data_IF_335829467192
#
_entry.id   IF_335829467192
#
_cell.length_a   1.000
_cell.length_b   1.000
_cell.length_c   1.000
_cell.angle_alpha   90.00
_cell.angle_beta   90.00
_cell.angle_gamma   90.00
#
_symmetry.space_group_name_H-M   'P 1'
#
loop_
_entity.id
_entity.type
_entity.pdbx_description
1 polymer ?
#
# COMPACT_ATOMS: atom_id res chain seq x y z
N UNK A 1 -30.57 21.67 -8.66
CA UNK A 1 -29.36 22.16 -8.36
C UNK A 1 -28.62 21.62 -7.41
N UNK A 2 -29.55 20.95 -6.39
CA UNK A 2 -28.85 20.23 -5.29
C UNK A 2 -28.26 19.13 -5.51
N UNK A 3 -28.76 18.15 -6.58
CA UNK A 3 -28.53 16.51 -6.54
C UNK A 3 -26.88 17.02 -7.67
N UNK A 4 -27.34 17.74 -9.12
CA UNK A 4 -25.68 18.30 -9.88
C UNK A 4 -24.91 18.44 -9.29
N UNK A 5 -24.44 19.02 -7.58
CA UNK A 5 -23.70 19.47 -6.90
C UNK A 5 -22.76 18.27 -6.42
N UNK A 6 -23.95 17.52 -5.49
CA UNK A 6 -23.53 16.08 -5.27
C UNK A 6 -23.04 15.71 -5.98
N UNK A 7 -23.82 15.10 -7.21
CA UNK A 7 -22.76 14.31 -7.87
C UNK A 7 -21.39 14.70 -8.50
N UNK A 8 -20.87 15.99 -8.47
CA UNK A 8 -20.43 16.31 -9.10
C UNK A 8 -18.86 16.35 -7.92
N UNK A 9 -19.32 15.94 -6.55
CA UNK A 9 -18.49 16.33 -5.19
C UNK A 9 -18.11 14.41 -4.82
N UNK A 10 -18.98 13.90 -5.26
CA UNK A 10 -19.24 12.15 -5.67
C UNK A 10 -18.16 11.82 -6.31
N UNK A 11 -17.68 12.48 -7.54
CA UNK A 11 -16.85 12.71 -8.27
C UNK A 11 -15.32 12.52 -8.41
N UNK A 12 -15.48 14.19 -7.22
CA UNK A 12 -13.90 14.70 -6.97
C UNK A 12 -13.45 14.11 -6.16
N UNK A 13 -14.47 13.18 -4.96
CA UNK A 13 -14.29 12.40 -3.85
C UNK A 13 -13.48 11.13 -3.98
N UNK A 14 -14.06 10.62 -5.41
CA UNK A 14 -13.73 9.54 -6.11
C UNK A 14 -12.27 9.44 -6.60
N UNK A 15 -11.95 10.28 -7.62
CA UNK A 15 -10.56 10.69 -8.17
C UNK A 15 -9.65 10.88 -7.34
N UNK A 16 -9.61 11.96 -6.13
CA UNK A 16 -8.67 12.19 -5.06
C UNK A 16 -8.42 10.40 -4.43
N UNK A 17 -9.47 9.71 -4.16
CA UNK A 17 -9.16 8.34 -3.43
C UNK A 17 -8.44 7.45 -4.67
N UNK A 18 -8.52 7.85 -6.37
CA UNK A 18 -8.11 7.06 -6.92
C UNK A 18 -6.53 7.07 -7.12
N UNK A 19 -6.42 8.86 -7.06
CA UNK A 19 -4.84 8.73 -7.06
C UNK A 19 -3.87 8.70 -5.77
N UNK A 20 -5.12 8.49 -4.56
CA UNK A 20 -4.18 7.92 -3.37
C UNK A 20 -4.23 6.35 -3.10
N UNK A 21 -5.03 5.79 -3.71
CA UNK A 21 -5.32 4.48 -4.16
C UNK A 21 -3.91 4.17 -4.74
N UNK A 22 -3.65 4.68 -6.50
CA UNK A 22 -2.13 4.42 -7.11
C UNK A 22 -1.20 4.85 -5.95
N UNK A 23 -0.78 6.32 -5.44
CA UNK A 23 0.22 6.35 -4.61
C UNK A 23 0.61 4.80 -3.42
N UNK A 24 -0.73 4.91 -2.99
CA UNK A 24 -0.36 3.71 -1.82
C UNK A 24 -0.09 2.46 -2.40
N UNK A 25 -0.65 1.84 -3.69
CA UNK A 25 0.62 0.70 -4.28
C UNK A 25 1.38 1.08 -4.57
N UNK A 26 2.22 2.21 -5.32
CA UNK A 26 3.74 2.46 -5.40
C UNK A 26 4.52 2.66 -3.92
N UNK A 27 3.79 2.74 -2.86
CA UNK A 27 4.52 2.22 -2.12
C UNK A 27 4.54 0.96 -1.40
N UNK A 28 3.53 0.30 -1.64
CA UNK A 28 3.55 -0.87 -1.33
C UNK A 28 4.75 -1.73 -2.41
N UNK A 29 4.83 -1.29 -3.59
CA UNK A 29 6.05 -1.72 -4.59
C UNK A 29 7.24 -1.81 -4.00
N UNK A 30 7.76 -0.51 -3.37
CA UNK A 30 8.96 -0.23 -2.82
C UNK A 30 9.09 -0.59 -1.63
N UNK A 31 8.28 -1.38 -0.87
CA UNK A 31 8.47 -2.01 0.48
C UNK A 31 8.52 -3.45 0.00
N UNK A 32 8.39 -3.89 -0.73
CA UNK A 32 8.07 -5.04 -1.33
C UNK A 32 9.78 -5.27 -2.11
N UNK A 33 10.36 -4.77 -2.45
CA UNK A 33 11.78 -4.16 -3.43
C UNK A 33 12.68 -4.52 -2.06
N UNK A 34 12.43 -3.60 -1.43
CA UNK A 34 13.07 -3.12 0.09
C UNK A 34 13.07 -4.71 0.86
N UNK A 35 12.03 -5.24 1.03
CA UNK A 35 12.14 -6.77 1.33
C UNK A 35 12.96 -7.62 0.89
N UNK A 36 12.82 -7.25 -0.77
CA UNK A 36 13.52 -8.30 -1.30
C UNK A 36 15.32 -8.13 -1.14
N UNK A 37 15.56 -6.68 -1.00
CA UNK A 37 17.02 -6.16 -0.85
C UNK A 37 17.28 -7.04 0.43
N UNK A 38 16.67 -6.81 1.21
CA UNK A 38 17.17 -7.02 2.73
C UNK A 38 17.02 -8.59 3.13
N UNK A 39 16.36 -9.66 2.17
CA UNK A 39 16.68 -10.91 2.14
C UNK A 39 18.02 -11.20 1.70
N UNK A 40 18.10 -10.59 0.28
CA UNK A 40 19.69 -10.92 -0.47
C UNK A 40 20.16 -10.73 0.22
N UNK A 41 20.52 -9.49 1.69
CA UNK A 41 21.33 -8.89 1.72
C UNK A 41 21.59 -10.13 3.22
N UNK A 42 20.64 -10.81 3.83
CA UNK A 42 20.45 -11.87 4.96
C UNK A 42 21.16 -13.33 4.82
N UNK A 43 20.98 -13.37 3.15
CA UNK A 43 21.81 -14.35 2.31
C UNK A 43 22.99 -14.00 2.54
N UNK A 44 23.56 -12.99 2.03
CA UNK A 44 24.79 -12.85 1.62
C UNK A 44 26.02 -13.06 3.02
N UNK A 45 25.14 -12.12 4.08
CA UNK A 45 25.66 -12.24 5.51
C UNK A 45 25.62 -14.09 5.71
N UNK A 46 24.90 -14.86 6.06
CA UNK A 46 24.71 -16.54 6.34
C UNK A 46 26.10 -17.04 4.69
N UNK A 47 26.20 -16.37 3.50
CA UNK A 47 26.97 -17.37 2.70
C UNK A 47 28.43 -16.82 3.58
N UNK A 48 28.42 -15.73 4.24
CA UNK A 48 30.04 -15.75 4.78
C UNK A 48 30.14 -15.88 6.05
N UNK A 49 29.69 -16.70 6.52
CA UNK A 49 29.44 -17.04 8.03
C UNK A 49 28.73 -15.68 9.37
N UNK A 50 28.40 -15.31 8.62
CA UNK A 50 28.06 -13.75 9.74
C UNK A 50 26.58 -13.82 9.84
N UNK A 51 26.07 -14.50 11.52
CA UNK A 51 25.35 -15.09 11.54
C UNK A 51 24.24 -13.32 12.61
N UNK A 52 25.33 -13.07 13.10
CA UNK A 52 24.95 -11.35 13.68
C UNK A 52 23.99 -10.73 12.75
N UNK A 53 24.59 -10.55 11.77
CA UNK A 53 24.15 -10.00 10.30
C UNK A 53 23.05 -9.86 9.67
N UNK A 54 23.12 -11.59 9.42
CA UNK A 54 22.04 -11.68 9.23
C UNK A 54 20.63 -11.53 10.15
N UNK A 55 20.88 -12.02 11.10
CA UNK A 55 19.41 -11.73 12.45
C UNK A 55 19.40 -10.14 11.79
N UNK A 56 20.44 -8.90 12.10
CA UNK A 56 20.19 -7.99 11.81
C UNK A 56 19.68 -7.29 10.43
N UNK A 57 19.22 -8.13 9.71
CA UNK A 57 18.65 -7.95 8.65
C UNK A 57 16.99 -8.54 8.43
N UNK A 58 17.63 -9.70 9.21
CA UNK A 58 16.05 -10.24 9.00
C UNK A 58 14.69 -9.35 10.69
N UNK A 59 15.84 -8.74 11.44
CA UNK A 59 14.56 -7.95 12.13
C UNK A 59 14.65 -6.54 11.34
N UNK A 60 14.77 -6.09 10.64
CA UNK A 60 14.54 -5.28 9.30
C UNK A 60 13.54 -5.51 9.08
N UNK A 61 13.45 -6.94 7.53
CA UNK A 61 12.30 -7.15 7.85
C UNK A 61 10.98 -7.82 8.33
N UNK A 62 11.00 -7.90 9.43
CA UNK A 62 10.08 -7.67 10.46
C UNK A 62 9.44 -6.23 10.11
N UNK A 63 9.76 -5.08 10.45
CA UNK A 63 9.49 -3.76 10.27
C UNK A 63 8.71 -3.49 8.92
N UNK A 64 9.54 -3.79 8.29
CA UNK A 64 8.87 -3.66 6.60
C UNK A 64 8.01 -4.08 6.54
N UNK A 65 7.55 -5.48 6.70
CA UNK A 65 6.62 -6.24 6.72
C UNK A 65 5.60 -5.48 7.27
N UNK A 66 5.23 -5.54 8.51
CA UNK A 66 4.22 -4.61 9.13
C UNK A 66 3.75 -3.48 8.22
N UNK A 67 4.62 -2.67 7.73
CA UNK A 67 4.10 -1.81 7.35
C UNK A 67 3.89 -1.92 5.70
N UNK A 68 4.29 -2.74 5.40
CA UNK A 68 3.62 -3.64 3.99
C UNK A 68 2.11 -4.11 4.08
N UNK A 69 2.07 -4.58 5.28
CA UNK A 69 0.53 -5.51 5.88
C UNK A 69 -0.46 -4.02 6.14
N UNK A 70 0.28 -2.81 6.58
CA UNK A 70 -0.73 -1.54 6.56
C UNK A 70 -1.17 -1.34 5.83
N UNK A 71 -0.06 -1.05 4.53
CA UNK A 71 -0.52 -0.40 2.95
C UNK A 71 -1.55 -1.39 2.42
N UNK A 72 -1.26 -2.19 2.16
CA UNK A 72 -2.85 -3.52 2.25
C UNK A 72 -3.98 -2.97 2.27
N UNK A 73 -3.90 -2.92 3.98
CA UNK A 73 -4.83 -2.56 4.51
C UNK A 73 -5.84 -1.31 3.47
N UNK A 74 -4.92 0.22 4.26
CA UNK A 74 -5.55 1.35 3.51
C UNK A 74 -5.71 1.10 1.74
N UNK A 75 -4.89 0.30 0.94
CA UNK A 75 -5.44 -0.32 -0.56
C UNK A 75 -6.59 -0.85 -0.42
N UNK A 76 -7.41 -1.72 0.11
CA UNK A 76 -8.17 -2.34 0.34
C UNK A 76 -9.37 -1.48 0.91
N UNK A 77 -9.05 -0.78 1.75
CA UNK A 77 -10.36 0.23 2.24
C UNK A 77 -10.79 1.38 1.34
N UNK A 78 -9.52 1.88 0.41
CA UNK A 78 -9.33 3.19 -1.03
C UNK A 78 -10.48 2.39 -1.65
N UNK A 79 -10.38 0.95 -1.79
CA UNK A 79 -10.73 0.44 -3.25
C UNK A 79 -12.40 0.31 -2.63
N UNK A 80 -12.54 -0.21 -1.84
CA UNK A 80 -14.21 -0.33 -0.80
C UNK A 80 -14.94 0.78 -1.12
N UNK A 81 -14.18 2.41 -0.55
CA UNK A 81 -15.08 3.58 -0.55
C UNK A 81 -15.23 3.54 -2.00
N UNK A 82 -14.10 3.78 -2.94
CA UNK A 82 -14.13 3.52 -4.30
C UNK A 82 -15.61 2.77 -4.74
N UNK A 83 -15.78 1.54 -4.87
CA UNK A 83 -16.43 0.92 -5.22
C UNK A 83 -18.04 1.19 -4.38
N UNK A 84 -17.95 2.17 -3.29
CA UNK A 84 -19.46 2.93 -2.62
C UNK A 84 -19.11 3.58 -3.42
N UNK A 85 -18.39 4.54 -3.57
CA UNK A 85 -19.23 6.15 -4.68
C UNK A 85 -19.49 5.47 -5.57
N UNK A 86 -18.72 4.45 -6.71
CA UNK A 86 -19.65 3.98 -8.01
C UNK A 86 -21.01 3.94 -7.87
N UNK A 87 -20.90 2.95 -7.16
CA UNK A 87 -22.77 2.14 -6.72
C UNK A 87 -23.32 3.55 -6.26
N UNK A 88 -22.97 4.69 -5.67
CA UNK A 88 -23.99 5.95 -5.38
C UNK A 88 -23.94 6.59 -6.65
N UNK A 89 -23.49 6.84 -7.46
CA UNK A 89 -22.62 7.41 -9.06
C UNK A 89 -23.75 6.63 -9.84
N UNK A 90 -23.74 5.44 -10.05
CA UNK A 90 -24.99 4.48 -10.94
C UNK A 90 -26.14 5.01 -10.46
N UNK A 91 -26.87 5.41 -9.34
CA UNK A 91 -27.96 5.44 -8.95
C UNK A 91 -28.31 6.39 -8.72
N UNK A 92 -27.46 7.81 -9.37
CA UNK A 92 -27.77 9.34 -9.46
C UNK A 92 -28.19 9.87 -10.53
#
# INVERSE_FOLDING_TARGET
MASQNQVAELHRVRNQLESSCRDSKERLKELVDELSNLKQKAKDCLRKHDREGAIRYLYRMRGVRKQADLVVLVINKQRSIISEIDAKLDRA
#
